data_IF_594733530780
#
_entry.id   IF_594733530780
#
_cell.length_a   1.000
_cell.length_b   1.000
_cell.length_c   1.000
_cell.angle_alpha   90.00
_cell.angle_beta   90.00
_cell.angle_gamma   90.00
#
_symmetry.space_group_name_H-M   'P 1'
#
loop_
_entity.id
_entity.type
_entity.pdbx_description
1 polymer ?
#
# COMPACT_ATOMS: atom_id res chain seq x y z
N UNK A 1 22.16 -0.01 15.83
CA UNK A 1 21.30 0.55 14.87
C UNK A 1 21.08 1.62 14.70
N UNK A 2 21.44 2.70 13.64
CA UNK A 2 20.27 4.51 13.86
C UNK A 2 19.00 3.93 13.51
N UNK A 3 18.43 4.09 14.49
CA UNK A 3 16.94 4.53 14.24
C UNK A 3 16.73 6.24 14.23
N UNK A 4 16.68 6.09 12.74
CA UNK A 4 16.19 7.32 12.11
C UNK A 4 14.73 7.35 12.55
N UNK A 5 14.26 8.30 13.47
CA UNK A 5 13.32 9.15 13.80
C UNK A 5 12.75 9.50 13.26
N UNK A 6 12.38 8.79 11.99
CA UNK A 6 11.14 9.66 10.64
C UNK A 6 10.14 10.17 11.37
N UNK A 7 10.06 11.77 12.08
CA UNK A 7 8.53 12.01 12.18
C UNK A 7 7.74 11.86 11.00
N UNK A 8 6.57 11.43 11.23
CA UNK A 8 5.67 11.50 10.49
C UNK A 8 4.83 12.86 10.97
N UNK A 9 4.88 13.83 9.96
CA UNK A 9 4.46 14.97 9.94
C UNK A 9 2.81 15.40 10.56
N UNK A 10 2.32 13.96 10.54
CA UNK A 10 0.73 13.77 11.30
C UNK A 10 1.06 12.86 11.71
N UNK A 11 0.66 12.95 13.28
CA UNK A 11 0.38 11.27 13.71
C UNK A 11 -1.08 10.80 13.06
N UNK A 12 -0.95 10.06 12.29
CA UNK A 12 -2.83 9.05 11.33
C UNK A 12 -2.93 8.27 12.26
N UNK A 13 -3.68 8.76 13.53
CA UNK A 13 -5.13 7.68 14.56
C UNK A 13 -5.66 6.95 13.43
N UNK A 14 -5.51 5.38 13.82
CA UNK A 14 -6.79 4.75 13.25
C UNK A 14 -5.62 3.41 12.48
N UNK A 15 -6.63 2.38 12.10
CA UNK A 15 -6.00 1.22 11.34
C UNK A 15 -5.40 1.75 10.12
N UNK A 16 -5.80 2.64 9.19
CA UNK A 16 -5.22 3.18 8.05
C UNK A 16 -4.12 3.76 8.01
N UNK A 17 -4.05 5.28 9.64
CA UNK A 17 -2.81 5.62 9.67
C UNK A 17 -1.56 5.00 10.18
N UNK A 18 -2.16 3.78 11.00
CA UNK A 18 -0.56 3.32 11.52
C UNK A 18 0.14 2.39 9.93
N UNK A 19 -0.73 2.16 8.93
CA UNK A 19 -0.27 1.51 8.03
C UNK A 19 0.27 2.44 7.11
N UNK A 20 -0.52 3.65 7.14
CA UNK A 20 0.08 4.94 6.36
C UNK A 20 1.84 5.53 7.15
N UNK A 21 1.69 5.31 8.23
CA UNK A 21 3.26 5.90 9.32
C UNK A 21 3.86 5.03 8.74
N UNK A 22 3.60 3.44 8.85
CA UNK A 22 4.88 1.91 8.72
C UNK A 22 5.03 2.33 7.17
N UNK A 23 4.58 2.90 6.59
CA UNK A 23 4.93 2.79 5.20
C UNK A 23 5.42 4.27 4.86
N UNK A 24 5.54 5.44 5.33
CA UNK A 24 6.31 6.61 5.24
C UNK A 24 7.48 6.64 6.01
N UNK A 25 7.80 5.75 6.98
CA UNK A 25 8.84 5.59 8.02
C UNK A 25 9.28 4.83 7.25
N UNK A 26 9.45 3.45 6.38
CA UNK A 26 9.61 2.97 5.21
C UNK A 26 10.35 3.47 4.01
N UNK A 27 9.89 4.24 3.50
CA UNK A 27 9.85 5.00 2.11
C UNK A 27 10.91 5.96 2.47
N UNK A 28 10.71 6.63 3.44
CA UNK A 28 11.71 8.01 3.68
C UNK A 28 13.10 7.00 3.99
N UNK A 29 12.88 6.38 5.04
CA UNK A 29 14.57 5.46 5.53
C UNK A 29 15.13 5.17 4.09
N UNK A 30 14.07 4.74 2.92
CA UNK A 30 15.30 3.49 1.79
C UNK A 30 15.25 4.98 0.73
N UNK A 31 14.59 6.29 1.07
CA UNK A 31 14.91 7.59 0.28
C UNK A 31 13.77 7.48 -1.22
N UNK A 32 12.99 6.80 -1.04
CA UNK A 32 12.02 6.44 -2.04
C UNK A 32 10.24 7.21 -1.37
N UNK A 33 10.88 8.00 -1.08
CA UNK A 33 8.67 8.35 -0.49
C UNK A 33 8.16 9.17 -1.66
N UNK A 34 9.12 9.69 -2.68
CA UNK A 34 7.99 10.00 -4.21
C UNK A 34 7.37 9.45 -4.55
N UNK A 35 8.55 8.06 -4.53
CA UNK A 35 8.24 6.69 -5.52
C UNK A 35 7.36 6.20 -5.08
N UNK A 36 7.11 5.82 -4.23
CA UNK A 36 6.16 5.29 -3.56
C UNK A 36 5.17 5.88 -3.32
N UNK A 37 4.78 7.17 -3.03
CA UNK A 37 3.83 8.11 -3.22
C UNK A 37 2.58 8.00 -4.98
N UNK A 38 4.06 8.14 -5.46
CA UNK A 38 3.53 7.96 -7.74
C UNK A 38 2.85 6.37 -7.56
N UNK A 39 3.52 5.58 -6.74
CA UNK A 39 3.31 4.13 -7.04
C UNK A 39 1.82 4.11 -6.11
N UNK A 40 1.72 4.20 -4.91
CA UNK A 40 0.58 4.58 -4.27
C UNK A 40 -0.97 4.98 -5.07
N UNK A 41 -0.59 6.12 -5.53
CA UNK A 41 -1.76 6.94 -6.46
C UNK A 41 -1.76 6.58 -7.59
N UNK A 42 -1.02 5.49 -8.53
CA UNK A 42 -1.02 4.44 -9.76
C UNK A 42 -1.99 3.31 -9.11
N UNK A 43 -1.66 3.01 -8.31
CA UNK A 43 -2.66 1.61 -7.72
C UNK A 43 -3.98 1.99 -7.81
N UNK A 44 -4.30 3.05 -6.80
CA UNK A 44 -5.66 3.50 -6.45
C UNK A 44 -6.80 4.36 -7.78
N UNK A 45 -5.51 4.36 -8.91
CA UNK A 45 -5.95 5.17 -10.00
C UNK A 45 -6.33 3.82 -10.79
N UNK A 46 -5.67 2.96 -10.70
CA UNK A 46 -6.01 1.60 -11.64
C UNK A 46 -6.88 0.97 -10.59
N UNK A 47 -7.52 0.55 -9.49
CA UNK A 47 -8.55 0.58 -8.76
C UNK A 47 -9.90 0.88 -9.31
N UNK A 48 -9.54 2.61 -9.47
CA UNK A 48 -10.87 3.35 -10.03
C UNK A 48 -11.09 2.94 -11.36
N UNK A 49 -10.20 2.77 -12.49
CA UNK A 49 -10.59 2.31 -13.57
C UNK A 49 -11.05 0.82 -14.40
N UNK A 50 -10.79 0.08 -13.00
CA UNK A 50 -10.82 -1.00 -13.41
C UNK A 50 -12.08 -1.47 -12.22
N UNK A 51 -13.02 -1.52 -12.14
CA UNK A 51 -14.22 -2.14 -11.48
C UNK A 51 -14.08 -3.48 -10.77
N UNK A 52 -13.84 -4.69 -11.90
CA UNK A 52 -13.08 -5.63 -11.79
C UNK A 52 -12.13 -5.63 -10.32
N UNK A 53 -11.15 -4.83 -10.80
CA UNK A 53 -10.21 -4.57 -9.87
C UNK A 53 -10.27 -4.11 -8.27
N UNK A 54 -11.28 -2.78 -8.37
CA UNK A 54 -11.95 -2.45 -6.81
C UNK A 54 -13.04 -3.76 -6.06
N UNK A 55 -13.18 -4.56 -7.34
CA UNK A 55 -14.54 -5.50 -6.49
C UNK A 55 -13.26 -6.55 -6.03
N UNK A 56 -12.57 -7.02 -6.77
CA UNK A 56 -10.82 -7.97 -6.20
C UNK A 56 -10.26 -7.47 -4.82
N UNK A 57 -10.13 -6.34 -4.90
CA UNK A 57 -9.61 -5.87 -3.74
C UNK A 57 -10.98 -5.59 -2.13
N UNK A 58 -12.10 -6.01 -2.75
CA UNK A 58 -13.14 -5.79 -1.42
C UNK A 58 -13.66 -7.33 -1.51
N UNK A 59 -13.49 -8.28 -2.54
CA UNK A 59 -13.95 -9.57 -2.15
C UNK A 59 -13.01 -10.19 -1.24
N UNK A 60 -14.11 -10.52 -0.26
CA UNK A 60 -13.39 -11.54 0.90
C UNK A 60 -13.55 -12.99 0.48
N UNK A 61 -13.97 -13.42 -0.64
CA UNK A 61 -14.55 -15.17 -0.75
C UNK A 61 -13.01 -15.27 -1.62
N UNK A 62 -12.18 -14.31 -1.86
CA UNK A 62 -11.13 -14.84 -2.54
C UNK A 62 -9.86 -14.92 -1.42
N UNK A 63 -9.21 -16.17 -1.20
CA UNK A 63 -8.58 -16.44 -0.54
C UNK A 63 -6.78 -15.71 -0.66
N UNK A 64 -6.63 -15.44 0.80
CA UNK A 64 -5.54 -14.64 1.23
C UNK A 64 -4.37 -14.62 0.60
N UNK A 65 -3.60 -16.10 -0.03
CA UNK A 65 -3.03 -16.46 -0.66
C UNK A 65 -3.32 -16.02 -2.30
N UNK A 66 -4.34 -15.77 -3.00
CA UNK A 66 -4.66 -15.71 -4.33
C UNK A 66 -4.58 -14.49 -4.25
N UNK A 67 -5.05 -13.04 -3.13
CA UNK A 67 -5.16 -11.89 -3.10
C UNK A 67 -3.23 -11.47 -2.93
N UNK A 68 -2.83 -12.30 -2.08
CA UNK A 68 -1.46 -11.71 -2.15
C UNK A 68 -0.54 -12.07 -3.74
N UNK A 69 -0.50 -12.81 -4.16
CA UNK A 69 -0.05 -13.45 -5.75
C UNK A 69 -0.50 -12.43 -7.07
N UNK A 70 -2.31 -12.12 -6.64
CA UNK A 70 -2.68 -11.16 -7.85
C UNK A 70 -1.28 -9.96 -7.45
N UNK A 71 -1.88 -9.65 -6.77
CA UNK A 71 -1.02 -8.07 -5.80
C UNK A 71 0.62 -7.81 -6.24
N UNK A 72 1.09 -9.34 -6.07
CA UNK A 72 2.74 -8.90 -6.27
C UNK A 72 2.89 -9.45 -7.68
N UNK A 73 2.06 -10.14 -8.61
CA UNK A 73 2.08 -9.80 -9.98
C UNK A 73 1.79 -8.22 -10.54
N UNK A 74 0.64 -7.62 -10.45
CA UNK A 74 0.21 -6.37 -10.55
C UNK A 74 1.66 -5.57 -10.05
N UNK A 75 2.41 -5.72 -9.02
CA UNK A 75 3.44 -4.97 -8.45
C UNK A 75 4.74 -5.66 -9.35
N UNK A 76 4.65 -6.30 -9.91
CA UNK A 76 6.00 -7.12 -10.95
C UNK A 76 5.74 -6.46 -12.26
N UNK A 77 4.62 -6.62 -12.77
CA UNK A 77 3.90 -5.74 -14.41
C UNK A 77 4.59 -3.91 -14.02
N UNK A 78 3.76 -3.45 -12.58
CA UNK A 78 3.85 -1.95 -13.05
C UNK A 78 5.64 -1.65 -12.27
N UNK A 79 6.02 -2.56 -11.77
CA UNK A 79 7.62 -2.21 -11.20
C UNK A 79 7.64 -1.50 -10.37
N UNK A 80 7.05 -2.39 -9.43
CA UNK A 80 6.64 -1.28 -7.93
C UNK A 80 8.17 -1.44 -7.04
N UNK A 81 8.66 -0.58 -6.58
CA UNK A 81 9.67 -1.16 -5.24
C UNK A 81 9.38 -1.99 -4.29
N UNK A 82 10.43 -2.25 -4.09
CA UNK A 82 9.93 -3.89 -3.01
C UNK A 82 9.39 -2.86 -1.38
N UNK A 83 9.52 -1.73 -1.24
CA UNK A 83 8.90 -1.41 0.07
C UNK A 83 7.03 -1.37 -0.39
N UNK A 84 6.66 -0.32 -1.50
CA UNK A 84 5.28 -0.73 -1.96
C UNK A 84 4.99 -2.15 -2.03
N UNK A 85 5.54 -2.74 -2.92
CA UNK A 85 5.32 -4.31 -2.86
C UNK A 85 4.62 -4.93 -1.40
N UNK A 86 6.39 -4.88 -0.60
CA UNK A 86 5.73 -5.52 0.97
C UNK A 86 4.88 -5.04 1.48
N UNK A 87 4.40 -3.50 1.55
CA UNK A 87 3.27 -3.15 1.98
C UNK A 87 2.11 -3.54 1.39
N UNK A 88 1.81 -3.66 0.03
CA UNK A 88 0.62 -4.01 -0.71
C UNK A 88 0.63 -5.76 -0.43
N UNK A 89 1.50 -6.27 0.00
CA UNK A 89 1.57 -7.92 0.55
C UNK A 89 0.64 -8.02 2.07
N UNK A 90 1.52 -6.89 2.95
CA UNK A 90 0.55 -7.44 4.14
C UNK A 90 -0.36 -6.95 4.04
N UNK A 91 -1.21 -5.83 3.21
CA UNK A 91 -2.60 -5.30 3.00
C UNK A 91 -3.67 -6.51 2.41
N UNK A 92 -2.89 -7.14 2.12
CA UNK A 92 -3.45 -8.09 1.12
C UNK A 92 -3.60 -9.49 2.33
N UNK A 93 -2.80 -9.83 2.67
CA UNK A 93 -3.32 -10.60 3.60
C UNK A 93 -3.69 -10.84 4.42
N UNK A 94 -3.72 -9.20 5.31
CA UNK A 94 -4.96 -8.46 6.17
C UNK A 94 -6.44 -8.33 5.38
N UNK A 95 -6.14 -8.74 3.97
CA UNK A 95 -8.05 -8.32 3.76
C UNK A 95 -8.40 -6.88 3.84
N UNK A 96 -7.38 -5.94 3.79
CA UNK A 96 -7.75 -4.76 4.07
C UNK A 96 -7.29 -3.91 2.45
N UNK A 97 -7.32 -4.29 1.19
CA UNK A 97 -6.99 -3.88 -0.06
C UNK A 97 -8.16 -2.80 0.18
N UNK A 98 -9.42 -3.11 0.13
CA UNK A 98 -10.38 -1.95 -0.23
C UNK A 98 -10.43 -0.71 0.64
N UNK A 99 -9.09 -0.80 1.78
CA UNK A 99 -8.70 0.77 2.23
C UNK A 99 -7.60 1.20 1.91
N UNK A 100 -6.86 0.77 0.78
CA UNK A 100 -5.82 1.38 0.24
C UNK A 100 -5.85 2.69 0.04
N UNK A 101 -7.27 3.05 -0.70
CA UNK A 101 -7.82 4.61 -1.19
C UNK A 101 -7.25 5.40 0.31
N UNK A 102 -7.89 5.19 1.55
CA UNK A 102 -7.92 5.64 2.67
C UNK A 102 -6.07 5.88 2.67
N UNK A 103 -5.47 4.46 2.94
CA UNK A 103 -4.31 4.38 2.71
C UNK A 103 -3.42 5.70 2.33
N UNK A 104 -3.55 5.75 1.05
CA UNK A 104 -3.06 6.55 0.14
C UNK A 104 -3.49 8.25 0.23
N UNK A 105 -4.88 8.45 0.59
CA UNK A 105 -5.32 9.69 0.92
C UNK A 105 -4.51 10.15 2.75
N UNK A 106 -4.08 9.33 3.18
CA UNK A 106 -3.51 9.29 4.44
C UNK A 106 -2.08 9.25 4.29
N UNK A 107 -1.43 9.11 2.97
CA UNK A 107 -0.10 9.26 2.84
C UNK A 107 0.33 10.53 2.14
N UNK A 108 -0.47 10.98 1.06
CA UNK A 108 -0.55 12.01 0.76
C UNK A 108 -0.36 13.48 1.53
#
# INVERSE_FOLDING_TARGET
MKEQRVKVPLTMFGVSGNYASALYISAVKANLLDEVESELLSLVKASKRSSTFSQFMKDLSVTADTRVKAINDICAQAKFSEITKNFLLVVAESGRLGHIDRIAQRFS
#
